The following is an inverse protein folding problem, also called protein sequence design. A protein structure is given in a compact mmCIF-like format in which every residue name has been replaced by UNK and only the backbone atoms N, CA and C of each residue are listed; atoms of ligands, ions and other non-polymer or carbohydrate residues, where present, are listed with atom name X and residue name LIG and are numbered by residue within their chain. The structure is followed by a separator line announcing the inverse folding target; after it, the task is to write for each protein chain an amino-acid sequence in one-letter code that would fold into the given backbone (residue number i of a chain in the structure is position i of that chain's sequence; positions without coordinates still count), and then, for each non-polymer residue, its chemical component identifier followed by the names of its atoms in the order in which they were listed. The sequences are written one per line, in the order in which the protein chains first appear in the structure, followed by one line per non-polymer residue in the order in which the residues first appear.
data_IF_185093056180
#
_entry.id   IF_185093056180
#
_cell.length_a   1.000
_cell.length_b   1.000
_cell.length_c   1.000
_cell.angle_alpha   90.00
_cell.angle_beta   90.00
_cell.angle_gamma   90.00
#
_symmetry.space_group_name_H-M   'P 1'
#
loop_
_entity.id
_entity.type
_entity.pdbx_description
1 polymer ?
#
# COMPACT_ATOMS: atom_id res chain seq x y z
N UNK A 1 -6.00 5.98 -1.05
CA UNK A 1 -7.52 5.66 -1.09
C UNK A 1 -7.97 5.56 -2.50
N UNK A 2 -7.50 6.62 -3.32
CA UNK A 2 -8.45 6.43 -4.78
C UNK A 2 -8.40 5.61 -5.38
N UNK A 3 -7.12 4.89 -5.09
CA UNK A 3 -6.66 3.43 -5.96
C UNK A 3 -7.68 2.49 -5.80
N UNK A 4 -7.56 2.20 -4.24
CA UNK A 4 -8.96 1.35 -3.69
C UNK A 4 -10.34 1.66 -4.53
N UNK A 5 -10.48 2.51 -4.15
CA UNK A 5 -12.20 2.97 -4.39
C UNK A 5 -12.36 2.64 -6.05
N UNK A 6 -11.12 3.03 -7.16
CA UNK A 6 -10.78 3.12 -8.65
C UNK A 6 -11.03 1.67 -8.84
N UNK A 7 -10.16 0.90 -8.18
CA UNK A 7 -10.29 -0.54 -8.43
C UNK A 7 -11.18 -1.38 -8.30
N UNK A 8 -12.04 -0.80 -7.27
CA UNK A 8 -13.66 -1.50 -6.78
C UNK A 8 -14.76 -1.27 -7.58
N UNK A 9 -14.56 0.69 -7.96
CA UNK A 9 -15.46 0.77 -9.41
C UNK A 9 -14.97 0.06 -10.82
N UNK A 10 -13.97 -0.10 -10.94
CA UNK A 10 -13.46 -0.60 -12.37
C UNK A 10 -13.79 -2.06 -12.61
N UNK A 11 -13.11 -2.58 -11.52
CA UNK A 11 -12.89 -4.52 -11.54
C UNK A 11 -14.22 -5.13 -11.17
N UNK A 12 -15.28 -4.23 -10.44
CA UNK A 12 -16.52 -4.84 -9.61
C UNK A 12 -16.29 -5.82 -9.00
N UNK A 13 -15.17 -5.72 -8.09
CA UNK A 13 -14.76 -6.36 -7.10
C UNK A 13 -15.23 -5.70 -5.47
N UNK A 14 -15.89 -7.15 -4.99
CA UNK A 14 -15.99 -6.76 -3.50
C UNK A 14 -14.79 -6.07 -2.11
N UNK A 15 -13.36 -6.17 -2.69
CA UNK A 15 -12.51 -6.03 -1.95
C UNK A 15 -11.18 -5.51 -2.73
N UNK A 16 -10.44 -4.72 -2.64
CA UNK A 16 -9.31 -4.10 -3.08
C UNK A 16 -8.26 -3.87 -2.26
N UNK A 17 -6.85 -4.33 -2.42
CA UNK A 17 -5.79 -3.50 -2.05
C UNK A 17 -4.74 -2.58 -2.74
N UNK A 18 -4.02 -1.44 -2.77
CA UNK A 18 -3.15 -0.98 -3.19
C UNK A 18 -1.79 -0.76 -2.50
N UNK A 19 -1.00 -0.42 -3.34
CA UNK A 19 0.29 0.19 -2.51
C UNK A 19 1.19 0.99 -3.71
N UNK A 20 1.44 2.08 -2.77
CA UNK A 20 2.43 3.37 -3.55
C UNK A 20 3.03 4.20 -2.84
N UNK A 21 4.75 4.05 -3.42
CA UNK A 21 5.75 4.42 -2.83
C UNK A 21 7.00 4.21 -3.54
N UNK A 22 7.85 4.51 -2.82
CA UNK A 22 9.47 4.93 -3.23
C UNK A 22 9.92 3.78 -2.98
N UNK A 23 10.16 2.74 -3.28
CA UNK A 23 10.75 1.55 -2.97
C UNK A 23 12.02 1.82 -3.16
N UNK A 24 12.96 2.27 -3.67
CA UNK A 24 14.33 2.91 -3.96
C UNK A 24 15.25 1.95 -5.17
N UNK A 25 16.61 2.48 -5.37
CA UNK A 25 17.31 2.95 -4.51
C UNK A 25 17.10 4.52 -4.77
N UNK A 26 17.04 5.21 -5.11
CA UNK A 26 16.58 6.36 -5.26
C UNK A 26 15.22 6.81 -5.35
N UNK A 27 14.94 8.36 -6.05
CA UNK A 27 13.19 8.66 -6.18
C UNK A 27 13.05 9.31 -4.92
N UNK A 28 13.64 9.06 -3.64
CA UNK A 28 13.30 9.76 -2.31
C UNK A 28 13.75 11.33 -2.49
N UNK A 29 12.57 12.07 -1.32
CA UNK A 29 13.00 13.30 -1.26
C UNK A 29 13.36 13.39 0.47
N UNK A 30 13.40 14.64 0.72
CA UNK A 30 13.29 14.87 2.38
C UNK A 30 11.97 14.62 3.10
N UNK A 31 11.05 14.85 2.43
CA UNK A 31 9.58 15.23 2.74
C UNK A 31 9.48 13.56 2.40
N UNK A 32 9.86 12.90 1.74
CA UNK A 32 9.50 11.70 1.31
C UNK A 32 10.75 10.63 0.81
N UNK A 33 10.87 10.33 1.72
CA UNK A 33 12.46 9.41 1.97
C UNK A 33 12.33 8.00 0.99
N UNK A 34 13.02 7.52 0.58
CA UNK A 34 13.56 6.14 -0.37
C UNK A 34 12.36 5.07 1.38
N UNK A 35 11.98 4.20 0.85
CA UNK A 35 11.25 3.52 1.71
C UNK A 35 10.01 3.79 2.36
N UNK A 36 9.62 4.81 1.92
CA UNK A 36 8.33 5.44 2.46
C UNK A 36 7.43 4.89 1.13
N UNK A 37 6.45 3.60 1.94
CA UNK A 37 5.47 3.29 0.65
C UNK A 37 4.19 3.50 1.96
N UNK A 38 3.00 3.77 1.34
CA UNK A 38 1.45 3.60 1.61
C UNK A 38 0.96 2.29 1.04
N UNK A 39 0.00 1.45 1.45
CA UNK A 39 -0.47 1.04 1.34
C UNK A 39 -2.16 0.67 2.31
N UNK A 40 -3.31 0.63 1.22
CA UNK A 40 -4.43 0.42 1.31
C UNK A 40 -5.26 -0.83 0.98
N UNK A 41 -5.93 -0.54 1.96
CA UNK A 41 -7.09 -1.99 1.65
C UNK A 41 -8.46 -1.63 2.08
N UNK A 42 -9.50 -2.35 1.71
CA UNK A 42 -10.74 -1.85 1.82
C UNK A 42 -12.43 -2.34 0.84
N UNK A 43 -13.36 -2.04 1.03
CA UNK A 43 -14.30 -2.49 0.31
C UNK A 43 -15.27 -0.98 0.05
N UNK A 44 -16.33 -1.07 -0.52
CA UNK A 44 -16.92 0.15 -1.16
C UNK A 44 -17.59 0.99 0.27
N UNK A 45 -17.29 -0.13 1.58
CA UNK A 45 -17.78 0.98 2.40
C UNK A 45 -17.08 1.82 3.32
N UNK A 46 -15.67 0.58 3.46
CA UNK A 46 -14.68 1.52 4.45
C UNK A 46 -13.60 0.97 3.50
N UNK A 47 -12.23 1.68 3.53
CA UNK A 47 -11.11 1.95 3.43
C UNK A 47 -9.89 2.47 4.50
N UNK A 48 -9.56 1.44 4.80
CA UNK A 48 -8.52 1.67 5.42
C UNK A 48 -6.67 2.30 4.76
N UNK A 49 -6.08 2.46 5.66
CA UNK A 49 -4.41 2.76 5.38
C UNK A 49 -3.65 2.33 6.45
N UNK A 50 -2.22 2.81 5.58
CA UNK A 50 -1.24 2.56 6.71
C UNK A 50 -0.09 3.02 6.07
N UNK A 51 0.93 3.96 6.43
CA UNK A 51 2.02 4.58 5.77
C UNK A 51 2.93 3.23 6.59
N UNK A 52 4.12 2.68 5.55
CA UNK A 52 5.28 2.21 6.08
C UNK A 52 6.19 2.91 5.82
N UNK A 53 7.60 3.05 6.62
CA UNK A 53 8.92 3.45 6.59
C UNK A 53 10.26 2.26 6.63
N UNK A 54 10.06 1.70 5.29
CA UNK A 54 11.07 1.00 5.25
C UNK A 54 12.88 1.35 4.93
N UNK A 55 14.00 0.67 4.59
CA UNK A 55 14.95 0.89 4.66
C UNK A 55 15.03 1.03 2.93
N UNK A 56 16.64 1.50 2.26
CA UNK A 56 16.94 1.47 1.56
C UNK A 56 17.36 0.51 0.24
N UNK A 57 16.77 -0.84 0.33
CA UNK A 57 16.74 -1.91 -0.22
C UNK A 57 15.45 -2.10 -0.88
N UNK A 58 15.38 -1.84 -2.38
CA UNK A 58 14.50 -1.79 -3.20
C UNK A 58 13.78 -3.41 -2.95
N UNK A 59 14.27 -4.79 -3.25
CA UNK A 59 14.02 -5.90 -3.28
C UNK A 59 13.13 -5.89 -1.93
N UNK A 60 13.68 -5.46 -0.72
CA UNK A 60 13.53 -5.77 0.55
C UNK A 60 12.11 -5.05 0.74
N UNK A 61 12.34 -3.91 0.31
CA UNK A 61 11.34 -2.80 0.83
C UNK A 61 9.77 -3.26 -0.34
N UNK A 62 9.71 -3.75 -1.51
CA UNK A 62 8.71 -4.15 -2.52
C UNK A 62 8.21 -5.82 -1.31
N UNK A 63 8.86 -6.24 -0.84
CA UNK A 63 8.91 -7.62 -0.56
C UNK A 63 7.99 -7.41 0.92
N UNK A 64 8.43 -6.61 1.98
CA UNK A 64 7.85 -6.11 3.27
C UNK A 64 6.67 -5.50 3.18
N UNK A 65 6.57 -4.47 1.88
CA UNK A 65 5.55 -4.10 1.50
C UNK A 65 4.07 -4.92 0.91
N UNK A 66 4.88 -5.77 0.63
CA UNK A 66 3.81 -6.64 -0.02
C UNK A 66 2.76 -7.30 1.14
N UNK A 67 3.57 -7.78 2.10
CA UNK A 67 3.68 -8.40 3.04
C UNK A 67 2.37 -8.10 4.08
N UNK A 68 3.10 -6.85 4.42
CA UNK A 68 2.09 -5.58 5.15
C UNK A 68 0.89 -5.47 4.26
N UNK A 69 0.99 -5.04 3.07
CA UNK A 69 -0.62 -5.12 2.66
C UNK A 69 -1.51 -5.97 2.44
N UNK A 70 -1.10 -7.36 2.06
CA UNK A 70 -1.83 -8.59 2.58
C UNK A 70 -2.63 -8.72 4.00
N UNK A 71 -1.49 -7.98 4.78
CA UNK A 71 -1.69 -8.49 6.40
C UNK A 71 -3.03 -7.13 6.53
N UNK A 72 -2.63 -5.93 6.20
CA UNK A 72 -3.66 -4.96 6.29
C UNK A 72 -5.12 -5.62 5.71
N UNK A 73 -5.06 -6.23 4.37
CA UNK A 73 -5.90 -6.44 4.22
C UNK A 73 -6.69 -7.44 4.77
N UNK A 74 -6.26 -8.65 5.46
CA UNK A 74 -6.14 -9.76 6.68
C UNK A 74 -7.36 -9.34 7.81
N UNK A 75 -6.65 -7.98 8.24
CA UNK A 75 -7.00 -7.61 9.49
C UNK A 75 -8.42 -6.09 9.13
N UNK A 76 -8.92 -5.98 8.00
CA UNK A 76 -9.73 -5.66 7.25
C UNK A 76 -10.94 -6.74 7.52
N UNK A 77 -10.37 -7.63 7.01
CA UNK A 77 -11.45 -9.16 7.01
C UNK A 77 -12.09 -9.70 8.58
N UNK A 78 -11.47 -8.92 9.75
CA UNK A 78 -11.59 -9.73 10.60
C UNK A 78 -11.66 -9.33 12.05
#
# INVERSE_FOLDING_TARGET
IEMVKGAIKVIETDLAIASSGIAGPSGGTPTKPVGTIWIAAGNKDKIVTKKLQLGNNRIKNIETSTVFAMDLLRKFLI
#
